data_IF_066347970166
#
_entry.id   IF_066347970166
#
_cell.length_a   1.000
_cell.length_b   1.000
_cell.length_c   1.000
_cell.angle_alpha   90.00
_cell.angle_beta   90.00
_cell.angle_gamma   90.00
#
_symmetry.space_group_name_H-M   'P 1'
#
loop_
_entity.id
_entity.type
_entity.pdbx_description
1 polymer ?
#
# COMPACT_ATOMS: atom_id res chain seq x y z
N UNK A 1 41.99 -32.89 -25.45
CA UNK A 1 41.71 -31.82 -23.81
C UNK A 1 40.45 -32.15 -23.12
N UNK A 2 41.28 -32.32 -21.81
CA UNK A 2 40.51 -33.19 -20.98
C UNK A 2 38.89 -32.19 -20.61
N UNK A 3 38.09 -33.43 -20.50
CA UNK A 3 36.67 -33.08 -20.07
C UNK A 3 36.68 -31.84 -18.97
N UNK A 4 37.09 -32.15 -18.31
CA UNK A 4 36.81 -30.88 -16.73
C UNK A 4 37.45 -29.88 -17.93
N UNK A 5 38.10 -29.28 -18.47
CA UNK A 5 38.36 -28.23 -19.20
C UNK A 5 37.33 -27.82 -20.21
N UNK A 6 35.94 -28.94 -20.41
CA UNK A 6 34.61 -28.54 -21.67
C UNK A 6 33.62 -27.43 -20.59
N UNK A 7 33.41 -28.61 -19.39
CA UNK A 7 32.39 -28.09 -18.47
C UNK A 7 32.72 -26.57 -17.99
N UNK A 8 33.78 -26.32 -17.81
CA UNK A 8 34.36 -25.35 -16.69
C UNK A 8 34.14 -23.58 -18.28
N UNK A 9 34.19 -23.84 -19.19
CA UNK A 9 34.21 -23.22 -20.37
C UNK A 9 32.47 -23.15 -21.02
N UNK A 10 31.64 -24.09 -21.10
CA UNK A 10 30.60 -24.31 -20.94
C UNK A 10 29.33 -23.64 -20.51
N UNK A 11 30.03 -23.63 -18.78
CA UNK A 11 29.51 -22.62 -17.56
C UNK A 11 29.15 -21.25 -17.20
N UNK A 12 30.90 -21.22 -17.84
CA UNK A 12 31.01 -19.74 -18.08
C UNK A 12 30.18 -19.08 -19.33
N UNK A 13 30.49 -19.76 -20.43
CA UNK A 13 29.29 -18.92 -21.47
C UNK A 13 27.63 -18.71 -20.70
N UNK A 14 27.19 -19.89 -20.20
CA UNK A 14 26.14 -19.94 -19.99
C UNK A 14 25.69 -18.87 -18.62
N UNK A 15 26.64 -18.21 -18.07
CA UNK A 15 26.57 -17.25 -16.54
C UNK A 15 26.55 -15.81 -17.55
N UNK A 16 27.03 -15.75 -18.95
CA UNK A 16 27.21 -14.95 -19.46
C UNK A 16 26.22 -14.08 -20.31
N UNK A 17 25.38 -15.42 -20.44
CA UNK A 17 23.98 -15.26 -22.25
C UNK A 17 23.13 -14.78 -20.37
N UNK A 18 23.19 -14.91 -19.52
CA UNK A 18 21.75 -14.66 -18.53
C UNK A 18 22.22 -13.49 -17.86
N UNK A 19 23.21 -12.58 -17.88
CA UNK A 19 23.65 -11.38 -17.42
C UNK A 19 23.50 -10.29 -18.67
N UNK A 20 23.13 -10.87 -20.00
CA UNK A 20 22.56 -9.94 -20.74
C UNK A 20 21.00 -9.62 -21.17
N UNK A 21 20.90 -10.62 -20.71
CA UNK A 21 18.96 -10.63 -20.24
C UNK A 21 18.64 -9.55 -19.26
N UNK A 22 19.38 -9.30 -17.91
CA UNK A 22 18.64 -8.70 -17.01
C UNK A 22 19.25 -7.24 -17.21
N UNK A 23 19.83 -6.50 -18.42
CA UNK A 23 20.79 -5.78 -18.60
C UNK A 23 19.55 -4.49 -19.92
N UNK A 24 18.35 -5.28 -20.04
CA UNK A 24 17.80 -4.41 -21.30
C UNK A 24 16.28 -3.53 -20.52
N UNK A 25 16.47 -3.80 -19.30
CA UNK A 25 14.91 -2.84 -18.88
C UNK A 25 15.00 -2.19 -17.86
N UNK A 26 16.34 -1.01 -18.36
CA UNK A 26 16.09 0.06 -17.27
C UNK A 26 16.51 1.16 -18.68
N UNK A 27 15.61 2.15 -18.81
CA UNK A 27 16.02 3.55 -19.25
C UNK A 27 15.05 3.67 -20.23
N UNK A 28 13.06 4.60 -20.32
CA UNK A 28 12.55 4.90 -21.17
C UNK A 28 11.63 6.09 -20.28
N UNK A 29 12.13 7.01 -20.55
CA UNK A 29 11.94 8.17 -20.81
C UNK A 29 10.47 8.91 -19.53
N UNK A 30 11.04 9.31 -18.84
CA UNK A 30 10.44 10.55 -18.13
C UNK A 30 10.91 12.16 -19.10
N UNK A 31 9.77 12.53 -19.62
CA UNK A 31 9.52 13.93 -20.38
C UNK A 31 8.50 14.57 -18.83
N UNK A 32 9.29 15.75 -18.30
CA UNK A 32 8.81 16.53 -17.36
C UNK A 32 7.54 17.67 -18.12
N UNK A 33 6.46 17.48 -18.01
CA UNK A 33 5.54 18.80 -17.41
C UNK A 33 5.64 20.06 -18.83
N UNK A 34 4.73 19.78 -19.43
CA UNK A 34 4.01 21.29 -20.02
C UNK A 34 2.82 21.07 -19.67
N UNK A 35 2.49 22.15 -18.89
CA UNK A 35 1.21 23.34 -18.59
C UNK A 35 0.59 23.49 -19.94
N UNK A 36 -0.64 23.07 -20.65
CA UNK A 36 -1.51 24.29 -21.10
C UNK A 36 -3.13 23.74 -21.22
N UNK A 37 -3.97 23.96 -20.67
CA UNK A 37 -5.56 23.71 -20.32
C UNK A 37 -6.45 23.66 -21.47
N UNK A 38 -6.96 22.36 -21.29
CA UNK A 38 -8.29 22.31 -21.59
C UNK A 38 -9.34 20.94 -20.66
N UNK A 39 -10.68 21.77 -20.04
CA UNK A 39 -11.31 20.87 -19.06
C UNK A 39 -11.82 19.91 -19.82
N UNK A 40 -11.17 18.91 -20.47
CA UNK A 40 -11.67 17.63 -20.67
C UNK A 40 -11.63 16.44 -18.88
N UNK A 41 -12.41 16.07 -18.87
CA UNK A 41 -12.49 14.90 -18.02
C UNK A 41 -11.38 13.76 -18.95
N UNK A 42 -9.79 13.93 -18.11
CA UNK A 42 -8.87 13.26 -18.49
C UNK A 42 -9.18 11.86 -18.01
N UNK A 43 -9.73 10.71 -18.84
CA UNK A 43 -10.07 9.25 -18.35
C UNK A 43 -8.80 8.32 -18.74
N UNK A 44 -8.17 8.77 -17.40
CA UNK A 44 -6.88 7.60 -17.02
C UNK A 44 -6.87 6.16 -17.18
N UNK A 45 -6.36 5.64 -17.52
CA UNK A 45 -6.52 4.14 -18.12
C UNK A 45 -6.32 3.44 -16.33
N UNK A 46 -7.19 2.82 -16.06
CA UNK A 46 -7.56 2.12 -15.10
C UNK A 46 -6.61 1.79 -14.36
N UNK A 47 -5.56 0.96 -14.99
CA UNK A 47 -4.41 0.80 -14.26
C UNK A 47 -3.34 1.66 -13.48
N UNK A 48 -3.11 2.67 -14.40
CA UNK A 48 -2.45 3.71 -14.02
C UNK A 48 -3.09 4.48 -12.70
N UNK A 49 -4.21 5.17 -13.06
CA UNK A 49 -5.25 5.64 -11.95
C UNK A 49 -5.04 4.83 -10.27
N UNK A 50 -4.80 3.26 -10.74
CA UNK A 50 -4.85 2.79 -9.62
C UNK A 50 -3.57 2.74 -9.11
N UNK A 51 -2.49 2.72 -10.38
CA UNK A 51 -1.09 2.87 -9.56
C UNK A 51 -0.81 4.09 -8.84
N UNK A 52 -1.00 5.36 -9.36
CA UNK A 52 -1.01 6.52 -8.58
C UNK A 52 -1.62 6.81 -7.20
N UNK A 53 -2.78 6.54 -7.15
CA UNK A 53 -3.58 6.40 -6.05
C UNK A 53 -2.65 4.72 -4.81
N UNK A 54 -2.34 4.12 -5.36
CA UNK A 54 -1.54 3.32 -4.33
C UNK A 54 -0.51 3.79 -3.98
N UNK A 55 0.41 4.58 -4.93
CA UNK A 55 1.49 5.41 -4.31
C UNK A 55 1.27 6.12 -3.41
N UNK A 56 0.13 7.45 -3.51
CA UNK A 56 -0.29 8.55 -2.93
C UNK A 56 -1.00 7.91 -1.32
N UNK A 57 -1.38 6.75 -1.32
CA UNK A 57 -2.15 5.80 -0.01
C UNK A 57 -0.25 5.46 0.37
N UNK A 58 0.69 5.06 0.13
CA UNK A 58 1.84 4.45 0.33
C UNK A 58 3.01 5.07 0.75
N UNK A 59 2.56 6.43 0.18
CA UNK A 59 3.72 7.94 0.75
C UNK A 59 2.76 8.35 1.80
N UNK A 60 1.69 8.67 2.18
CA UNK A 60 0.80 9.29 3.02
C UNK A 60 0.50 7.84 4.27
N UNK A 61 1.01 7.00 4.44
CA UNK A 61 1.26 5.50 5.08
C UNK A 61 2.53 6.02 5.57
N UNK A 62 3.50 6.07 4.93
CA UNK A 62 4.75 5.55 5.57
C UNK A 62 5.48 7.33 6.60
N UNK A 63 4.39 7.88 5.90
CA UNK A 63 4.55 9.49 6.91
C UNK A 63 3.74 9.34 8.39
N UNK A 64 3.03 8.88 8.36
CA UNK A 64 1.79 8.73 9.36
C UNK A 64 2.35 7.43 10.23
N UNK A 65 3.44 6.76 9.54
CA UNK A 65 3.53 5.40 10.75
C UNK A 65 5.10 6.20 11.28
N UNK A 66 5.62 7.06 10.73
CA UNK A 66 6.95 8.03 11.26
C UNK A 66 6.30 8.77 12.29
N UNK A 67 5.52 9.60 12.29
CA UNK A 67 4.68 10.29 13.06
C UNK A 67 3.85 9.44 14.05
N UNK A 68 3.46 8.11 14.10
CA UNK A 68 2.85 7.59 15.02
C UNK A 68 3.66 7.01 16.02
N UNK A 69 5.30 6.47 15.45
CA UNK A 69 6.41 6.00 16.08
C UNK A 69 6.71 7.35 17.02
N UNK A 70 7.50 8.47 16.49
CA UNK A 70 7.50 9.74 17.08
C UNK A 70 6.83 9.69 18.45
N UNK A 71 5.31 9.64 18.07
CA UNK A 71 4.15 10.27 18.94
C UNK A 71 4.40 9.01 20.24
N UNK A 72 4.12 8.04 20.07
CA UNK A 72 4.69 6.83 20.89
C UNK A 72 5.72 7.10 21.99
N UNK A 73 6.56 7.35 21.04
CA UNK A 73 8.72 7.26 22.17
C UNK A 73 7.49 8.52 22.89
N UNK A 74 7.26 9.83 22.54
CA UNK A 74 7.44 11.14 23.18
C UNK A 74 6.26 11.28 24.43
N UNK A 75 5.27 10.72 24.01
CA UNK A 75 4.05 10.58 24.81
C UNK A 75 3.25 8.93 24.97
N UNK A 76 3.53 9.09 26.43
CA UNK A 76 3.45 7.57 27.10
C UNK A 76 2.06 7.53 27.24
N UNK A 77 1.39 8.03 27.11
CA UNK A 77 -0.25 8.28 27.39
C UNK A 77 -1.07 7.75 25.75
N UNK A 78 -0.31 7.56 24.44
CA UNK A 78 -0.47 7.22 23.27
C UNK A 78 0.48 5.62 23.35
N UNK A 79 1.41 5.54 23.79
CA UNK A 79 1.96 4.65 23.74
C UNK A 79 1.70 3.34 24.59
N UNK A 80 0.33 3.63 25.56
CA UNK A 80 0.09 2.89 26.53
C UNK A 80 -1.75 2.48 25.89
N UNK A 81 -2.05 3.19 24.59
CA UNK A 81 -3.19 2.79 24.15
C UNK A 81 -2.79 1.49 23.03
N UNK A 82 -4.13 0.52 23.55
CA UNK A 82 -4.49 -1.04 22.40
C UNK A 82 -4.14 -0.24 20.75
N UNK A 83 -4.95 1.10 20.52
CA UNK A 83 -5.17 1.45 19.20
C UNK A 83 -5.54 3.05 19.03
N UNK A 84 -4.05 4.16 18.45
CA UNK A 84 -3.92 5.51 18.86
C UNK A 84 -5.00 6.11 17.86
N UNK A 85 -6.37 5.21 17.87
CA UNK A 85 -6.96 6.28 16.73
C UNK A 85 -7.34 7.39 16.39
N UNK A 86 -7.47 8.26 17.88
CA UNK A 86 -7.93 9.17 17.85
C UNK A 86 -6.39 10.50 17.37
N UNK A 87 -5.44 9.76 17.71
CA UNK A 87 -4.34 10.52 16.91
C UNK A 87 -4.03 10.12 15.30
N UNK A 88 -4.42 9.33 14.96
CA UNK A 88 -4.40 8.98 13.73
C UNK A 88 -5.29 9.61 13.21
N UNK A 89 -6.78 9.55 13.06
CA UNK A 89 -7.67 10.28 13.01
C UNK A 89 -7.21 12.43 12.79
N UNK A 90 -6.46 12.63 13.64
CA UNK A 90 -6.27 13.79 13.27
C UNK A 90 -4.81 13.67 12.95
N UNK A 91 -4.19 13.25 12.00
CA UNK A 91 -2.72 13.36 10.90
C UNK A 91 -3.23 13.80 9.16
N UNK A 92 -2.62 14.75 9.50
CA UNK A 92 -2.93 15.21 7.92
C UNK A 92 -2.33 14.36 6.77
N UNK A 93 -1.71 13.34 7.29
CA UNK A 93 -1.56 12.34 6.35
C UNK A 93 -2.99 11.11 6.43
N UNK A 94 -3.08 10.76 7.21
CA UNK A 94 -4.51 10.17 6.94
C UNK A 94 -5.77 10.78 6.59
N UNK A 95 -5.61 12.05 6.53
CA UNK A 95 -6.88 13.13 5.95
C UNK A 95 -6.48 13.27 4.50
N UNK A 96 -5.03 12.91 3.87
CA UNK A 96 -4.62 12.96 2.73
C UNK A 96 -5.31 11.64 1.44
N UNK A 97 -4.95 10.61 2.50
CA UNK A 97 -6.12 9.02 2.64
C UNK A 97 -7.15 9.34 2.17
N UNK A 98 -7.85 9.94 3.40
CA UNK A 98 -9.29 9.92 3.32
C UNK A 98 -9.84 10.96 1.79
N UNK A 99 -9.39 11.64 1.63
CA UNK A 99 -9.28 12.70 0.74
C UNK A 99 -8.99 12.22 -0.83
N UNK A 100 -8.48 10.69 -1.27
CA UNK A 100 -8.36 10.14 -2.61
C UNK A 100 -9.98 9.53 -2.53
N UNK A 101 -10.68 9.38 -1.52
CA UNK A 101 -12.21 9.12 -1.66
C UNK A 101 -12.42 7.59 -2.44
N UNK A 102 -13.33 7.40 -2.64
CA UNK A 102 -13.86 5.84 -3.78
C UNK A 102 -12.29 5.20 -4.41
N UNK A 103 -11.96 6.12 -5.32
CA UNK A 103 -10.96 5.16 -5.99
C UNK A 103 -9.99 4.76 -4.99
N UNK A 104 -9.39 4.69 -3.76
CA UNK A 104 -8.66 4.54 -2.96
C UNK A 104 -9.25 3.38 -2.40
N UNK A 105 -10.51 2.89 -2.37
CA UNK A 105 -11.20 1.46 -1.86
C UNK A 105 -10.26 0.15 -2.10
N UNK A 106 -10.52 -0.14 -3.43
CA UNK A 106 -9.51 -1.13 -4.11
C UNK A 106 -8.41 -1.46 -3.98
N UNK A 107 -7.17 -0.07 -4.31
CA UNK A 107 -5.83 -0.31 -3.43
C UNK A 107 -5.69 -0.45 -1.98
N UNK A 108 -6.98 0.09 -1.39
CA UNK A 108 -6.76 -0.17 0.35
C UNK A 108 -6.56 -1.70 0.68
N UNK A 109 -8.24 -2.10 -0.02
CA UNK A 109 -8.15 -3.75 -0.10
C UNK A 109 -7.45 -4.55 -0.46
N UNK A 110 -6.65 -4.20 -2.00
CA UNK A 110 -5.54 -5.42 -1.83
C UNK A 110 -4.04 -5.18 -0.98
N UNK A 111 -3.95 -3.48 -0.39
CA UNK A 111 -2.82 -3.38 0.07
C UNK A 111 -3.18 -4.45 1.52
N UNK A 112 -4.40 -4.79 2.36
CA UNK A 112 -4.65 -5.74 3.34
C UNK A 112 -5.01 -6.88 2.95
N UNK A 113 -5.15 -7.21 1.97
CA UNK A 113 -5.26 -8.79 1.60
C UNK A 113 -3.75 -9.79 1.15
N UNK A 114 -2.85 -8.24 0.21
CA UNK A 114 -1.41 -8.63 -0.04
C UNK A 114 -0.69 -8.78 1.12
N UNK A 115 -0.63 -8.38 2.94
CA UNK A 115 -0.48 -8.20 3.68
C UNK A 115 -0.38 -9.38 4.55
N UNK A 116 0.50 -10.06 5.07
CA UNK A 116 0.63 -11.14 6.33
C UNK A 116 0.55 -10.84 7.42
N UNK A 117 0.49 -9.49 7.58
CA UNK A 117 0.79 -9.12 9.01
C UNK A 117 -0.75 -8.68 9.30
N UNK A 118 -1.17 -8.20 10.74
CA UNK A 118 -2.08 -7.92 10.99
C UNK A 118 -1.66 -6.80 12.25
N UNK A 119 -1.04 -6.25 11.83
CA UNK A 119 -0.40 -4.81 12.78
C UNK A 119 -1.32 -3.08 12.99
N UNK A 120 -0.26 -2.44 13.29
CA UNK A 120 -0.82 -1.02 13.15
C UNK A 120 -1.03 -0.74 11.91
N UNK A 121 -0.22 -0.89 10.62
CA UNK A 121 -0.44 -0.48 9.07
C UNK A 121 -1.47 -0.87 8.74
N UNK A 122 -1.55 -2.04 9.00
CA UNK A 122 -3.24 -2.94 8.41
C UNK A 122 -4.65 -2.27 9.02
N UNK A 123 -4.38 -2.37 10.55
CA UNK A 123 -5.64 -1.84 11.38
C UNK A 123 -6.04 -0.17 10.39
N UNK A 124 -4.68 0.79 10.24
CA UNK A 124 -4.81 2.09 9.72
C UNK A 124 -6.13 1.86 8.51
N UNK A 125 -5.33 0.85 7.09
CA UNK A 125 -5.81 0.99 6.18
C UNK A 125 -7.36 0.21 6.52
N UNK A 126 -7.72 -0.36 7.23
CA UNK A 126 -8.86 -0.71 7.53
C UNK A 126 -9.91 0.06 7.74
N UNK A 127 -9.19 0.97 8.60
CA UNK A 127 -9.85 2.49 9.27
C UNK A 127 -10.12 3.38 8.21
N UNK A 128 -9.12 3.27 7.56
CA UNK A 128 -9.28 4.19 6.29
C UNK A 128 -10.70 3.60 5.21
N UNK A 129 -10.99 2.70 5.17
CA UNK A 129 -12.12 1.72 4.53
C UNK A 129 -13.17 2.53 5.04
N UNK A 130 -13.47 2.10 6.25
CA UNK A 130 -14.89 2.46 7.00
C UNK A 130 -14.91 4.22 6.48
N UNK A 131 -14.06 4.80 7.08
CA UNK A 131 -14.26 6.12 7.03
C UNK A 131 -14.38 6.89 5.44
N UNK A 132 -14.00 5.98 4.45
CA UNK A 132 -14.16 6.49 3.31
C UNK A 132 -15.63 5.71 2.61
N UNK A 133 -15.97 4.74 3.08
CA UNK A 133 -17.17 3.87 2.49
C UNK A 133 -18.31 4.49 3.85
N UNK A 134 -18.32 4.85 4.70
CA UNK A 134 -18.88 5.48 5.90
C UNK A 134 -19.68 4.15 6.48
N UNK A 135 -19.47 3.11 6.05
CA UNK A 135 -20.07 1.66 6.15
C UNK A 135 -19.43 1.26 7.65
N UNK A 136 -20.22 0.72 8.68
CA UNK A 136 -19.92 0.07 10.42
C UNK A 136 -19.65 -1.36 9.94
N UNK A 137 -17.90 -1.98 9.66
CA UNK A 137 -18.06 -3.38 9.68
C UNK A 137 -18.40 -4.23 11.42
N UNK A 138 -19.02 -4.99 11.53
CA UNK A 138 -19.55 -5.87 12.66
C UNK A 138 -18.80 -7.22 12.39
N UNK A 139 -18.16 -7.22 13.64
CA UNK A 139 -17.50 -8.64 13.23
C UNK A 139 -18.43 -9.73 14.04
N UNK A 140 -18.62 -9.29 15.39
CA UNK A 140 -19.91 -9.83 15.80
C UNK A 140 -20.71 -9.27 16.66
N UNK A 141 -21.92 -9.76 17.25
CA UNK A 141 -23.12 -8.94 17.61
C UNK A 141 -22.88 -7.74 18.29
N UNK A 142 -22.06 -7.83 19.00
CA UNK A 142 -21.82 -6.79 19.79
C UNK A 142 -20.54 -5.62 20.15
N UNK A 143 -19.42 -5.89 19.24
CA UNK A 143 -18.39 -5.42 19.10
C UNK A 143 -17.90 -5.40 17.26
N UNK A 144 -17.58 -3.92 16.46
CA UNK A 144 -17.10 -3.86 15.70
C UNK A 144 -15.58 -4.94 15.50
N UNK A 145 -14.99 -4.41 14.62
CA UNK A 145 -13.40 -4.95 14.54
C UNK A 145 -12.57 -4.39 15.34
N UNK A 146 -11.39 -5.67 16.03
CA UNK A 146 -10.30 -4.20 16.39
C UNK A 146 -8.87 -4.84 15.84
N UNK A 147 -8.91 -4.95 14.84
CA UNK A 147 -7.72 -5.61 14.29
C UNK A 147 -7.76 -5.63 12.73
N UNK A 148 -6.58 -5.65 11.76
CA UNK A 148 -7.42 -5.70 10.18
C UNK A 148 -7.63 -7.42 9.59
N UNK A 149 -7.41 -8.42 10.61
CA UNK A 149 -7.50 -9.77 10.91
C UNK A 149 -9.17 -9.96 10.90
N UNK A 150 -9.73 -9.42 11.93
CA UNK A 150 -11.37 -9.32 12.30
C UNK A 150 -11.87 -8.38 10.96
N UNK A 151 -11.17 -7.01 10.75
CA UNK A 151 -11.98 -6.64 9.29
C UNK A 151 -11.96 -7.25 8.00
N UNK A 152 -11.11 -7.87 8.09
CA UNK A 152 -10.75 -8.87 6.56
C UNK A 152 -12.18 -10.02 6.61
N UNK A 153 -12.10 -10.80 8.28
CA UNK A 153 -13.73 -11.70 8.02
C UNK A 153 -15.32 -10.51 8.09
N UNK A 154 -15.06 -9.81 8.98
CA UNK A 154 -16.27 -8.97 8.85
C UNK A 154 -16.64 -8.23 7.33
N UNK A 155 -15.69 -7.65 6.33
CA UNK A 155 -15.77 -7.37 4.95
C UNK A 155 -16.02 -7.96 4.16
N UNK A 156 -15.71 -9.27 4.26
CA UNK A 156 -15.70 -10.23 3.42
C UNK A 156 -17.28 -10.73 3.64
N UNK A 157 -17.81 -11.01 4.97
CA UNK A 157 -19.41 -11.38 5.16
C UNK A 157 -20.52 -10.33 4.00
N UNK A 158 -19.80 -9.28 3.78
CA UNK A 158 -20.85 -8.10 2.94
C UNK A 158 -20.74 -8.26 1.54
N UNK A 159 -19.77 -9.05 1.11
CA UNK A 159 -20.05 -9.88 -0.64
C UNK A 159 -20.45 -10.92 -0.74
N UNK A 160 -21.35 -11.87 -0.09
CA UNK A 160 -22.12 -12.63 -0.38
C UNK A 160 -23.75 -12.39 -0.08
#
# INVERSE_FOLDING_TARGET
MSKKKMYISLGTLLLLVLFVFTGIFIIGNNPASKNSGNIAHKLMPVNVAYAETLDDIKGSMNKLMVELETETKTNPQVAMQAHPGKFIRNSKNYQRILKLGLKAIKPLYDAIYDSRDAGCYEYILAMAIEDITGEKFVYNSDYGWKNSLEFRMASVFIHI
#
